data_IF_281412963310
#
_entry.id   IF_281412963310
#
_cell.length_a   1.000
_cell.length_b   1.000
_cell.length_c   1.000
_cell.angle_alpha   90.00
_cell.angle_beta   90.00
_cell.angle_gamma   90.00
#
_symmetry.space_group_name_H-M   'P 1'
#
loop_
_entity.id
_entity.type
_entity.pdbx_description
1 polymer ?
#
# COMPACT_ATOMS: atom_id res chain seq x y z
N UNK A 1 -0.46 -22.97 3.22
CA UNK A 1 0.38 -21.95 3.82
C UNK A 1 -0.84 -20.63 3.90
N UNK A 2 -1.05 -20.01 4.87
CA UNK A 2 -1.72 -18.75 5.26
C UNK A 2 -1.01 -17.68 5.75
N UNK A 3 -1.26 -16.41 5.20
CA UNK A 3 -0.74 -14.94 5.31
C UNK A 3 -1.58 -14.25 6.40
N UNK A 4 -0.81 -13.04 6.75
CA UNK A 4 -1.39 -11.83 6.84
C UNK A 4 -0.64 -10.74 6.18
N UNK A 5 -0.75 -9.82 5.69
CA UNK A 5 0.00 -8.79 5.08
C UNK A 5 -0.42 -7.40 5.88
N UNK A 6 0.63 -6.79 5.91
CA UNK A 6 0.83 -5.37 6.18
C UNK A 6 -0.63 -4.22 4.90
N UNK A 7 -1.44 -3.65 5.32
CA UNK A 7 -2.38 -3.18 4.27
C UNK A 7 -2.25 -1.38 4.53
N UNK A 8 -2.59 -0.79 3.80
CA UNK A 8 -2.24 0.64 3.51
C UNK A 8 -3.50 0.90 2.57
N UNK A 9 -3.72 0.02 1.75
CA UNK A 9 -4.33 0.17 0.61
C UNK A 9 -3.64 0.52 -0.97
N UNK A 10 -2.09 1.02 -0.87
CA UNK A 10 -0.99 1.43 -1.73
C UNK A 10 -0.75 0.07 -2.48
N UNK A 11 -0.32 0.61 -3.53
CA UNK A 11 0.13 -0.32 -4.91
C UNK A 11 1.08 -1.45 -3.99
N UNK A 12 2.07 -0.59 -3.54
CA UNK A 12 3.37 -2.14 -3.38
C UNK A 12 2.80 -2.77 -2.43
N UNK A 13 2.29 -2.78 -1.04
CA UNK A 13 1.83 -3.72 -0.41
C UNK A 13 0.30 -4.61 -0.98
N UNK A 14 -0.25 -4.06 -1.77
CA UNK A 14 -1.42 -4.93 -2.65
C UNK A 14 -0.52 -5.38 -3.91
N UNK A 15 0.31 -5.41 -4.38
CA UNK A 15 1.51 -5.90 -5.35
C UNK A 15 2.33 -7.13 -4.37
N UNK A 16 2.71 -6.71 -3.40
CA UNK A 16 3.41 -8.04 -2.31
C UNK A 16 2.47 -9.04 -2.03
N UNK A 17 1.44 -8.56 -1.94
CA UNK A 17 -0.43 -9.28 -1.54
C UNK A 17 -0.12 -10.43 -2.49
N UNK A 18 -0.56 -9.68 -4.24
CA UNK A 18 -0.47 -10.23 -5.21
C UNK A 18 0.93 -11.43 -5.67
N UNK A 19 1.36 -11.07 -5.71
CA UNK A 19 2.68 -11.91 -5.87
C UNK A 19 2.66 -13.14 -4.50
N UNK A 20 2.66 -12.72 -3.62
CA UNK A 20 1.88 -13.57 -1.69
C UNK A 20 1.20 -14.95 -2.83
N UNK A 21 -0.21 -14.19 -3.05
CA UNK A 21 -0.92 -15.44 -3.76
C UNK A 21 -0.69 -16.10 -4.59
N UNK A 22 0.09 -15.58 -6.08
CA UNK A 22 0.84 -16.16 -6.74
C UNK A 22 1.52 -17.24 -6.78
N UNK A 23 1.93 -17.11 -5.47
CA UNK A 23 2.95 -18.16 -4.87
C UNK A 23 2.01 -19.67 -4.56
N UNK A 24 1.15 -19.53 -4.09
CA UNK A 24 -0.39 -20.28 -3.60
C UNK A 24 -0.30 -20.13 -2.05
N UNK A 25 0.38 -19.25 -1.33
CA UNK A 25 -0.04 -18.53 -0.06
C UNK A 25 -1.65 -18.04 0.12
N UNK A 26 -2.39 -19.00 1.05
CA UNK A 26 -3.75 -17.45 1.00
C UNK A 26 -3.61 -16.35 2.29
N UNK A 27 -3.97 -15.37 1.82
CA UNK A 27 -3.76 -14.59 2.75
C UNK A 27 -5.45 -13.88 2.77
N UNK A 28 -5.91 -14.00 4.16
CA UNK A 28 -7.56 -14.12 4.41
C UNK A 28 -7.10 -13.09 5.01
N UNK A 29 -5.86 -12.57 5.78
CA UNK A 29 -6.31 -11.32 6.63
C UNK A 29 -5.64 -9.95 5.88
N UNK A 30 -5.92 -8.68 6.27
CA UNK A 30 -5.36 -7.74 6.26
C UNK A 30 -4.92 -6.72 7.43
N UNK A 31 -3.57 -6.44 7.13
CA UNK A 31 -3.69 -5.91 8.88
C UNK A 31 -3.15 -4.20 8.46
N UNK A 32 -4.04 -3.28 8.47
CA UNK A 32 -4.06 -1.83 8.94
C UNK A 32 -3.50 -1.34 10.12
N UNK A 33 -2.15 -0.41 9.92
CA UNK A 33 -1.86 -0.36 11.57
C UNK A 33 -1.88 1.05 11.83
N UNK A 34 -2.44 1.83 12.96
CA UNK A 34 -2.91 2.90 13.34
C UNK A 34 -1.41 3.58 13.81
N UNK A 35 -0.69 4.46 12.75
CA UNK A 35 0.47 4.94 13.52
C UNK A 35 0.61 5.80 14.72
N UNK A 36 1.58 5.97 15.82
CA UNK A 36 1.30 6.46 16.64
C UNK A 36 2.20 8.29 16.72
N UNK A 37 2.73 8.05 15.27
CA UNK A 37 4.13 9.08 14.87
C UNK A 37 3.61 9.22 13.58
N UNK A 38 3.27 11.03 13.71
CA UNK A 38 2.63 11.90 12.36
C UNK A 38 1.39 11.40 12.15
N UNK A 39 1.15 11.97 10.68
CA UNK A 39 0.23 11.61 9.92
C UNK A 39 0.24 10.62 9.13
N UNK A 40 -0.68 9.40 8.99
CA UNK A 40 -0.65 8.37 7.82
C UNK A 40 -1.65 9.02 7.00
N UNK A 41 -1.80 9.56 5.61
CA UNK A 41 -2.79 9.82 4.69
C UNK A 41 -3.60 8.58 3.96
N UNK A 42 -2.70 7.25 4.67
CA UNK A 42 -4.33 6.01 4.39
C UNK A 42 -4.90 5.99 5.65
N UNK A 43 -4.27 5.94 6.48
CA UNK A 43 -5.16 6.07 8.30
C UNK A 43 -6.43 6.99 8.07
N UNK A 44 -6.03 7.99 7.65
CA UNK A 44 -6.76 9.56 7.45
C UNK A 44 -8.06 8.83 6.56
N UNK A 45 -7.90 8.26 5.39
CA UNK A 45 -8.75 7.75 4.60
C UNK A 45 -9.21 6.03 5.06
N UNK A 46 -8.88 5.66 5.80
CA UNK A 46 -9.93 4.35 6.17
C UNK A 46 -10.55 3.39 6.03
N UNK A 47 -11.71 4.58 5.65
CA UNK A 47 -12.88 4.01 4.96
C UNK A 47 -12.84 3.81 3.32
N UNK A 48 -11.56 4.13 2.97
CA UNK A 48 -11.13 3.42 1.42
C UNK A 48 -10.19 1.94 1.79
N UNK A 49 -9.61 2.01 2.79
CA UNK A 49 -9.33 0.74 3.13
C UNK A 49 -10.21 -0.04 3.23
N UNK A 50 -11.25 -0.03 4.41
CA UNK A 50 -12.21 -1.06 4.27
C UNK A 50 -13.44 -1.15 3.14
N UNK A 51 -13.52 -0.59 1.87
CA UNK A 51 -13.98 -0.66 0.39
C UNK A 51 -13.42 -1.47 -0.19
N UNK A 52 -11.80 -1.26 -0.31
CA UNK A 52 -10.97 -2.16 -1.08
C UNK A 52 -10.63 -3.22 -0.20
N UNK A 53 -10.63 -3.70 0.80
CA UNK A 53 -10.56 -4.98 1.43
C UNK A 53 -11.72 -5.98 1.20
N UNK A 54 -12.80 -4.94 1.60
CA UNK A 54 -14.24 -5.90 1.10
C UNK A 54 -14.50 -6.51 -0.24
N UNK A 55 -13.76 -5.46 -1.53
CA UNK A 55 -13.70 -5.76 -2.43
C UNK A 55 -12.78 -7.23 -3.16
N UNK A 56 -11.94 -7.43 -2.28
CA UNK A 56 -10.55 -8.49 -1.81
C UNK A 56 -11.48 -9.70 -1.28
N UNK A 57 -12.54 -9.14 -0.44
CA UNK A 57 -13.59 -10.73 -0.09
C UNK A 57 -12.40 -10.84 1.13
N UNK A 58 -11.54 -9.89 2.06
CA UNK A 58 -10.35 -10.15 2.92
C UNK A 58 -11.27 -9.83 3.98
N UNK A 59 -10.82 -10.35 5.21
CA UNK A 59 -10.81 -9.55 6.52
C UNK A 59 -9.60 -8.46 6.87
N UNK A 60 -10.56 -7.25 7.08
CA UNK A 60 -9.94 -6.13 7.30
C UNK A 60 -9.22 -6.09 9.45
N UNK A 61 -7.92 -5.85 9.64
CA UNK A 61 -7.66 -5.93 10.85
C UNK A 61 -7.50 -4.52 11.16
N UNK A 62 -7.11 -3.89 12.13
CA UNK A 62 -6.79 -3.54 13.23
C UNK A 62 -5.50 -3.03 13.90
N UNK A 63 -4.55 -2.53 14.17
CA UNK A 63 -3.48 -2.62 15.09
C UNK A 63 -3.44 -1.12 15.79
N UNK A 64 -3.27 -0.70 16.61
CA UNK A 64 -3.06 0.59 17.58
C UNK A 64 -1.37 0.46 17.75
N UNK A 65 -0.70 0.92 16.89
CA UNK A 65 0.63 1.29 17.50
C UNK A 65 1.35 1.52 18.59
N UNK A 66 0.03 2.58 19.74
CA UNK A 66 0.29 3.17 20.63
C UNK A 66 0.02 1.66 21.79
N UNK A 67 -0.21 0.75 21.08
CA UNK A 67 -0.21 -0.73 22.61
C UNK A 67 1.67 -1.36 22.36
N UNK A 68 2.15 -0.69 21.45
CA UNK A 68 3.83 -1.36 21.10
C UNK A 68 4.23 -2.41 20.06
N UNK A 69 4.90 -2.74 19.80
CA UNK A 69 5.60 -4.07 18.71
C UNK A 69 5.68 -5.20 19.29
N UNK A 70 5.52 -5.35 20.72
CA UNK A 70 5.45 -6.58 21.24
C UNK A 70 4.29 -7.03 21.52
N UNK A 71 3.17 -6.36 21.89
CA UNK A 71 1.29 -6.50 21.30
C UNK A 71 1.10 -6.88 20.18
N UNK A 72 1.74 -5.81 19.23
CA UNK A 72 1.37 -6.58 17.76
C UNK A 72 2.34 -8.25 17.27
N UNK A 73 3.17 -8.06 17.58
CA UNK A 73 3.81 -9.94 17.69
C UNK A 73 2.68 -11.40 18.52
N UNK A 74 1.94 -10.26 19.49
CA UNK A 74 1.16 -11.59 20.21
C UNK A 74 0.00 -11.39 19.55
N UNK A 75 -0.69 -10.08 18.82
CA UNK A 75 -2.05 -10.44 18.18
C UNK A 75 -1.58 -11.14 16.46
N UNK A 76 -0.29 -11.06 16.33
CA UNK A 76 0.02 -11.44 14.88
C UNK A 76 0.06 -13.33 15.13
N UNK A 77 0.39 -13.48 16.22
CA UNK A 77 0.57 -15.32 16.54
C UNK A 77 -0.72 -15.55 17.09
N UNK A 78 -1.76 -14.92 17.34
CA UNK A 78 -3.06 -15.09 17.63
C UNK A 78 -3.74 -15.45 16.36
N UNK A 79 -3.25 -14.92 15.18
CA UNK A 79 -4.31 -15.13 13.63
C UNK A 79 -3.73 -16.46 13.29
N UNK A 80 -3.40 -17.54 13.68
CA UNK A 80 -2.98 -18.64 13.11
C UNK A 80 -2.31 -18.85 11.57
N UNK A 81 -1.50 -18.23 11.06
CA UNK A 81 -0.67 -17.33 10.16
C UNK A 81 0.59 -18.47 9.97
N UNK A 82 1.37 -18.18 8.55
CA UNK A 82 2.58 -18.89 8.59
C UNK A 82 3.26 -17.99 8.29
N UNK A 83 2.87 -16.42 7.65
CA UNK A 83 3.69 -15.49 6.86
C UNK A 83 2.79 -14.62 7.61
N UNK A 84 4.17 -13.23 7.57
CA UNK A 84 3.68 -11.94 7.77
C UNK A 84 4.34 -11.39 6.85
N UNK A 85 3.70 -10.84 5.57
CA UNK A 85 4.03 -10.41 4.53
C UNK A 85 3.89 -8.87 4.43
N UNK A 86 4.79 -8.07 3.66
CA UNK A 86 5.44 -6.62 4.01
C UNK A 86 5.69 -6.00 2.39
N UNK A 87 5.29 -5.06 1.80
CA UNK A 87 5.86 -4.91 0.60
C UNK A 87 7.11 -3.49 0.47
N UNK A 88 7.75 -3.30 1.49
CA UNK A 88 8.98 -2.89 1.19
C UNK A 88 10.10 -3.23 0.66
N UNK A 89 11.05 -2.19 -0.26
CA UNK A 89 11.82 -2.49 -1.24
C UNK A 89 13.52 -2.10 -0.77
N UNK A 90 13.48 -1.20 -0.06
CA UNK A 90 14.97 -0.71 0.05
C UNK A 90 14.68 0.02 1.77
N UNK A 91 13.74 -0.01 2.72
CA UNK A 91 13.53 0.39 3.80
C UNK A 91 13.82 -0.26 4.78
N UNK A 92 14.98 -0.20 5.24
CA UNK A 92 16.64 -1.10 5.92
C UNK A 92 15.27 -1.46 7.19
N UNK A 93 15.74 -0.40 8.10
CA UNK A 93 14.91 -0.24 9.51
C UNK A 93 13.62 -0.65 9.16
N UNK A 94 12.78 -0.86 8.37
CA UNK A 94 11.15 -1.27 8.36
C UNK A 94 11.29 -2.65 8.05
N UNK A 95 12.07 -3.27 7.34
CA UNK A 95 12.54 -4.83 7.00
C UNK A 95 13.42 -5.81 8.39
N UNK A 96 13.89 -4.33 9.15
CA UNK A 96 14.82 -5.13 9.98
C UNK A 96 13.47 -5.59 11.49
N UNK A 97 12.48 -4.28 11.06
CA UNK A 97 11.80 -4.40 12.26
C UNK A 97 10.14 -5.78 11.99
N UNK A 98 10.23 -5.56 10.35
CA UNK A 98 9.30 -6.83 10.23
C UNK A 98 9.58 -8.40 10.22
N UNK A 99 11.70 -8.22 10.19
CA UNK A 99 11.89 -9.74 10.72
C UNK A 99 11.77 -9.79 11.85
N UNK A 100 11.81 -8.81 12.83
CA UNK A 100 12.05 -9.04 14.34
C UNK A 100 10.63 -9.23 14.45
N UNK A 101 9.65 -8.36 14.17
CA UNK A 101 7.90 -8.83 14.65
C UNK A 101 7.60 -10.58 14.06
N UNK A 102 8.03 -10.54 12.95
CA UNK A 102 7.81 -11.82 12.62
C UNK A 102 8.47 -13.61 13.50
N UNK A 103 8.97 -13.24 13.38
CA UNK A 103 10.56 -13.80 14.84
C UNK A 103 9.72 -14.10 16.34
N UNK A 104 9.40 -12.82 16.58
CA UNK A 104 8.43 -12.54 17.94
C UNK A 104 7.09 -13.28 17.42
N UNK A 105 6.74 -12.93 16.74
CA UNK A 105 5.33 -13.65 16.34
C UNK A 105 5.31 -15.49 15.91
N UNK A 106 6.54 -15.81 15.58
CA UNK A 106 6.55 -17.45 15.59
C UNK A 106 5.94 -17.60 13.80
N UNK A 107 6.05 -16.51 13.22
CA UNK A 107 5.84 -16.82 11.80
C UNK A 107 6.94 -16.19 10.93
N UNK A 108 6.90 -16.37 9.28
CA UNK A 108 7.69 -15.90 8.55
C UNK A 108 7.56 -14.75 8.04
N UNK A 109 8.38 -13.76 8.03
CA UNK A 109 8.68 -12.70 7.44
C UNK A 109 8.33 -13.23 5.31
N UNK A 110 7.65 -12.76 4.69
CA UNK A 110 8.11 -12.35 3.13
C UNK A 110 7.91 -11.06 2.67
N UNK A 111 8.87 -10.52 1.90
CA UNK A 111 9.43 -9.08 1.47
C UNK A 111 9.40 -9.65 -0.22
N UNK A 112 8.19 -9.63 -0.53
CA UNK A 112 8.37 -10.23 -2.04
C UNK A 112 8.53 -9.39 -3.34
N UNK A 113 8.77 -7.99 -2.88
CA UNK A 113 9.25 -6.44 -3.15
C UNK A 113 11.26 -6.12 -2.95
N UNK A 114 11.34 -6.83 -2.23
CA UNK A 114 13.01 -5.96 -1.43
C UNK A 114 13.91 -6.35 -2.55
N UNK A 115 14.88 -5.40 -2.19
CA UNK A 115 16.50 -5.60 -3.45
C UNK A 115 15.83 -5.16 -4.66
N UNK A 116 14.56 -4.95 -5.47
CA UNK A 116 14.30 -4.87 -6.53
C UNK A 116 14.26 -3.46 -7.14
N UNK A 117 14.56 -3.33 -8.20
CA UNK A 117 14.79 -2.25 -8.79
C UNK A 117 13.39 -1.31 -9.17
N UNK A 118 12.88 -0.59 -8.50
CA UNK A 118 12.03 0.54 -8.63
C UNK A 118 10.94 0.89 -10.00
N UNK A 119 12.01 1.20 -11.13
CA UNK A 119 11.13 0.99 -12.48
C UNK A 119 10.48 -0.03 -12.48
N UNK A 120 11.33 -0.98 -12.93
CA UNK A 120 10.59 -2.64 -13.25
C UNK A 120 9.54 -2.61 -12.32
N UNK A 121 9.88 -2.68 -11.14
CA UNK A 121 8.63 -2.51 -9.76
C UNK A 121 7.17 -1.76 -10.76
N UNK A 122 7.24 -0.73 -10.87
CA UNK A 122 6.34 0.24 -11.48
C UNK A 122 5.98 0.04 -12.57
N UNK A 123 6.51 -0.43 -13.45
CA UNK A 123 6.32 -1.38 -14.96
C UNK A 123 5.20 -2.75 -14.54
N UNK A 124 6.21 -3.78 -14.36
CA UNK A 124 5.40 -4.88 -13.62
C UNK A 124 4.17 -4.28 -13.25
N UNK A 125 3.76 -4.03 -11.90
CA UNK A 125 2.93 -3.04 -11.35
C UNK A 125 1.68 -3.17 -12.20
N UNK A 126 2.08 -1.45 -12.78
CA UNK A 126 1.12 -1.68 -14.14
C UNK A 126 0.83 -2.46 -15.26
N UNK A 127 2.05 -3.44 -15.36
CA UNK A 127 1.33 -4.35 -16.87
C UNK A 127 0.77 -5.33 -16.31
N UNK A 128 0.57 -5.81 -15.04
CA UNK A 128 -0.24 -6.75 -13.96
C UNK A 128 -1.51 -5.98 -14.37
N UNK A 129 -1.95 -4.75 -14.60
CA UNK A 129 -3.35 -4.55 -14.52
C UNK A 129 -3.51 -3.65 -13.19
N UNK A 130 -2.72 -3.36 -12.53
CA UNK A 130 -2.91 -2.21 -11.60
C UNK A 130 -3.17 -0.86 -12.21
N UNK A 131 -4.21 -0.27 -11.35
CA UNK A 131 -4.69 1.14 -11.53
C UNK A 131 -4.55 2.23 -10.03
N UNK A 132 -3.78 3.05 -9.85
CA UNK A 132 -3.55 3.59 -8.81
C UNK A 132 -3.39 5.12 -8.70
N UNK A 133 -3.55 5.81 -8.11
CA UNK A 133 -3.92 7.12 -7.77
C UNK A 133 -3.24 7.30 -6.76
N UNK A 134 -2.41 8.77 -7.09
CA UNK A 134 -1.58 9.57 -5.74
C UNK A 134 -2.55 10.69 -5.20
N UNK A 135 -2.45 10.15 -3.92
CA UNK A 135 -3.11 10.37 -2.29
C UNK A 135 -2.76 11.49 -1.57
N UNK A 136 -1.03 11.35 -1.26
CA UNK A 136 -0.36 12.40 -0.82
C UNK A 136 0.93 12.21 -1.47
N UNK A 137 1.79 13.68 -1.25
CA UNK A 137 3.17 14.05 -2.05
C UNK A 137 3.99 14.49 -1.20
N UNK A 138 4.97 14.39 -0.75
CA UNK A 138 6.07 15.01 0.03
C UNK A 138 6.27 16.41 -0.36
N UNK A 139 6.10 17.43 0.09
CA UNK A 139 5.83 19.02 -0.05
C UNK A 139 7.15 19.30 -0.57
N UNK A 140 8.50 18.68 -0.39
CA UNK A 140 9.53 19.17 -0.46
C UNK A 140 10.20 18.25 -1.70
N UNK A 141 9.72 17.20 -2.26
CA UNK A 141 10.37 16.58 -3.10
C UNK A 141 8.83 16.45 -4.54
N UNK A 142 7.56 16.68 -4.35
CA UNK A 142 6.68 16.32 -5.49
C UNK A 142 5.76 17.79 -4.92
N UNK A 143 5.01 18.63 -6.28
CA UNK A 143 4.24 19.48 -6.03
C UNK A 143 2.86 18.93 -6.06
N UNK A 144 1.77 19.33 -5.46
CA UNK A 144 0.61 19.05 -5.15
C UNK A 144 -0.47 18.86 -5.89
N UNK A 145 0.00 19.29 -7.51
CA UNK A 145 -0.67 19.38 -8.16
C UNK A 145 -0.81 17.63 -9.15
N UNK A 146 -0.01 16.94 -8.67
CA UNK A 146 -0.03 15.12 -9.03
C UNK A 146 -1.15 14.65 -7.86
N UNK A 147 -1.37 15.59 -6.84
CA UNK A 147 -2.50 14.45 -6.01
C UNK A 147 -3.52 14.34 -7.06
N UNK A 148 -3.74 13.07 -6.97
CA UNK A 148 -4.92 12.10 -7.73
C UNK A 148 -4.71 12.26 -9.35
N UNK A 149 -2.95 12.78 -9.67
CA UNK A 149 -3.11 11.72 -10.49
C UNK A 149 -3.08 9.94 -10.70
N UNK A 150 -3.54 9.95 -11.71
CA UNK A 150 -3.65 7.95 -11.83
C UNK A 150 -2.39 7.61 -12.75
N UNK A 151 -2.25 6.46 -12.48
CA UNK A 151 -1.63 5.57 -13.79
C UNK A 151 -2.41 4.14 -13.69
N UNK A 152 -2.42 4.35 -15.16
CA UNK A 152 -3.40 3.15 -15.59
C UNK A 152 -2.24 1.95 -16.59
N UNK A 153 -0.98 2.96 -17.07
CA UNK A 153 -0.95 2.77 -18.34
C UNK A 153 1.32 3.01 -18.01
N UNK A 154 1.84 2.63 -18.61
CA UNK A 154 3.73 2.96 -18.82
C UNK A 154 3.37 4.29 -19.60
N UNK A 155 2.38 4.79 -20.41
CA UNK A 155 2.43 6.24 -20.62
C UNK A 155 2.04 6.89 -19.93
N UNK A 156 1.46 7.29 -18.70
CA UNK A 156 1.30 7.89 -17.67
C UNK A 156 2.28 7.48 -16.49
N UNK A 157 2.97 6.44 -16.41
CA UNK A 157 4.39 6.36 -15.58
C UNK A 157 5.19 7.59 -16.83
N UNK A 158 5.67 7.10 -17.76
CA UNK A 158 6.80 8.21 -18.78
C UNK A 158 6.05 9.38 -18.50
N UNK A 159 5.26 10.20 -18.44
CA UNK A 159 4.70 11.52 -18.16
C UNK A 159 4.97 11.95 -16.95
N UNK A 160 4.46 10.99 -16.11
CA UNK A 160 5.12 11.35 -14.54
C UNK A 160 6.57 11.21 -14.27
N UNK A 161 7.27 10.61 -14.40
CA UNK A 161 8.98 10.81 -14.60
C UNK A 161 9.88 11.78 -15.49
N UNK A 162 8.79 11.86 -17.05
CA UNK A 162 9.73 13.00 -17.52
C UNK A 162 9.79 14.92 -16.63
N UNK A 163 8.05 14.85 -16.07
CA UNK A 163 7.82 16.05 -15.39
C UNK A 163 8.43 15.93 -13.79
N UNK A 164 9.22 14.91 -13.27
CA UNK A 164 9.09 14.73 -12.13
C UNK A 164 10.94 13.58 -12.42
N UNK A 165 12.10 14.08 -12.72
CA UNK A 165 13.16 13.22 -12.97
C UNK A 165 14.03 13.14 -11.82
N UNK A 166 13.66 13.78 -10.70
CA UNK A 166 14.23 13.37 -9.75
C UNK A 166 13.69 12.02 -8.25
N UNK A 167 12.27 11.83 -9.00
CA UNK A 167 11.58 11.50 -8.32
C UNK A 167 11.69 9.49 -7.88
N UNK A 168 11.70 9.17 -7.25
CA UNK A 168 11.78 7.58 -7.18
C UNK A 168 10.35 7.14 -7.94
N UNK A 169 10.47 6.09 -9.28
CA UNK A 169 9.12 5.82 -9.96
C UNK A 169 8.24 4.92 -8.69
N UNK A 170 8.82 4.50 -8.02
CA UNK A 170 7.62 3.74 -6.68
C UNK A 170 7.43 4.81 -5.82
N UNK A 171 7.77 5.90 -5.92
CA UNK A 171 8.03 6.66 -4.52
C UNK A 171 8.83 6.49 -3.36
N UNK A 172 9.38 5.55 -3.49
CA UNK A 172 9.99 4.37 -1.97
C UNK A 172 10.69 5.29 -1.05
N UNK A 173 11.26 6.57 -1.43
CA UNK A 173 11.90 7.54 -0.61
C UNK A 173 10.76 8.49 0.08
N UNK A 174 9.76 8.05 -0.01
CA UNK A 174 8.29 8.87 0.52
C UNK A 174 8.13 9.82 -0.13
N UNK A 175 8.04 10.62 -1.84
CA UNK A 175 8.05 11.37 -2.20
C UNK A 175 6.16 11.15 -2.64
N UNK A 176 5.63 10.12 -2.59
CA UNK A 176 4.15 10.28 -2.57
C UNK A 176 3.44 8.68 -2.33
N UNK A 177 2.34 8.87 -1.85
CA UNK A 177 1.57 7.53 -1.50
C UNK A 177 0.28 7.77 -2.22
N UNK A 178 -0.11 6.28 -2.68
CA UNK A 178 -0.94 5.66 -3.65
C UNK A 178 -2.08 5.07 -3.27
N UNK A 179 -3.33 5.30 -3.42
CA UNK A 179 -4.42 4.15 -3.29
C UNK A 179 -4.07 3.42 -4.86
N UNK A 180 -4.76 1.99 -4.35
CA UNK A 180 -5.05 1.16 -5.65
C UNK A 180 -6.78 1.16 -5.74
N UNK A 181 -7.03 1.47 -7.30
CA UNK A 181 -8.19 1.30 -7.52
C UNK A 181 -8.76 0.57 -8.88
N UNK A 182 -7.53 -0.49 -9.23
CA UNK A 182 -8.24 -1.66 -9.80
C UNK A 182 -7.10 -2.53 -9.72
N UNK A 183 -7.18 -3.90 -10.13
CA UNK A 183 -5.96 -5.09 -10.10
C UNK A 183 -6.34 -6.44 -10.18
N UNK A 184 -5.34 -7.23 -10.11
CA UNK A 184 -6.27 -8.91 -10.37
C UNK A 184 -6.74 -9.32 -8.85
N UNK A 185 -6.51 -8.56 -8.09
CA UNK A 185 -6.82 -8.99 -6.50
C UNK A 185 -8.32 -8.49 -5.94
N UNK A 186 -8.64 -8.30 -7.34
CA UNK A 186 -10.60 -7.78 -6.94
C UNK A 186 -11.40 -7.37 -8.22
N UNK A 187 -12.49 -7.97 -8.51
CA UNK A 187 -13.50 -7.43 -10.02
C UNK A 187 -13.60 -5.81 -9.88
N UNK A 188 -13.85 -5.65 -8.89
CA UNK A 188 -14.14 -4.24 -9.28
C UNK A 188 -13.32 -2.97 -9.60
N UNK A 189 -13.48 -1.76 -10.17
CA UNK A 189 -12.97 -0.81 -10.35
C UNK A 189 -13.33 0.23 -9.58
N UNK A 190 -12.35 0.68 -9.36
CA UNK A 190 -12.89 2.13 -8.62
C UNK A 190 -13.19 3.48 -9.05
N UNK A 191 -13.30 4.37 -8.62
CA UNK A 191 -12.85 6.01 -8.93
C UNK A 191 -12.76 6.26 -7.37
N UNK A 192 -11.52 7.64 -8.07
CA UNK A 192 -11.54 8.76 -6.56
C UNK A 192 -11.59 9.25 -6.72
N UNK A 193 -12.60 10.10 -6.00
CA UNK A 193 -13.69 11.18 -6.10
C UNK A 193 -12.73 12.36 -4.65
N UNK A 194 -12.24 13.05 -5.34
CA UNK A 194 -11.54 14.17 -4.59
C UNK A 194 -12.35 15.31 -3.63
N UNK A 195 -11.95 14.90 -2.30
CA UNK A 195 -12.94 16.14 -1.57
C UNK A 195 -12.36 17.02 -1.24
N UNK A 196 -11.03 16.94 -0.73
CA UNK A 196 -10.21 17.92 -0.20
C UNK A 196 -8.62 17.86 -0.16
N UNK A 197 -8.02 19.09 -0.09
CA UNK A 197 -6.65 19.03 -0.24
C UNK A 197 -6.05 19.37 1.61
N UNK A 198 -5.46 18.57 2.04
CA UNK A 198 -4.99 18.94 3.40
C UNK A 198 -3.61 18.76 3.73
N UNK A 199 -3.30 19.86 4.73
CA UNK A 199 -1.77 19.92 4.49
C UNK A 199 -1.57 19.12 5.91
N UNK A 200 -0.14 18.30 6.23
CA UNK A 200 0.36 18.27 7.13
C UNK A 200 1.50 18.87 7.15
N UNK A 201 2.53 18.25 8.38
CA UNK A 201 4.18 18.62 8.45
C UNK A 201 4.97 18.06 6.90
N UNK A 202 4.94 17.04 6.55
CA UNK A 202 5.47 16.71 5.61
C UNK A 202 5.17 16.16 4.28
N UNK A 203 3.60 16.62 4.51
CA UNK A 203 2.36 16.04 2.85
C UNK A 203 1.32 17.01 2.75
N UNK A 204 1.43 16.65 1.49
CA UNK A 204 0.09 17.39 0.66
C UNK A 204 -0.65 16.55 0.43
N UNK A 205 -2.02 16.18 1.17
CA UNK A 205 -2.55 14.74 1.30
C UNK A 205 -4.32 14.75 0.86
N UNK A 206 -5.02 14.04 -0.26
CA UNK A 206 -6.02 14.11 -0.23
C UNK A 206 -7.34 13.44 1.10
N UNK A 207 -8.33 13.97 1.24
CA UNK A 207 -8.93 13.38 1.99
C UNK A 207 -9.89 12.88 0.65
N UNK A 208 -10.31 11.62 0.13
CA UNK A 208 -10.86 11.06 -0.69
C UNK A 208 -11.84 10.19 -0.50
N UNK A 209 -12.66 9.60 -1.24
CA UNK A 209 -13.51 8.69 -1.01
C UNK A 209 -13.51 7.55 -2.49
N UNK A 210 -13.57 6.16 -2.29
CA UNK A 210 -13.51 5.04 -3.31
C UNK A 210 -14.80 5.09 -3.97
N UNK A 211 -15.41 5.38 -4.95
CA UNK A 211 -16.55 4.61 -5.36
C UNK A 211 -16.17 3.62 -6.30
N UNK A 212 -17.25 2.91 -6.56
CA UNK A 212 -17.00 1.62 -8.09
C UNK A 212 -17.21 2.22 -9.15
N UNK A 213 -17.29 2.10 -9.99
CA UNK A 213 -16.75 2.58 -11.29
C UNK A 213 -18.08 1.42 -11.98
N UNK A 214 -19.35 2.22 -12.39
CA UNK A 214 -20.30 1.07 -12.44
C UNK A 214 -20.24 1.01 -13.84
N UNK A 215 -18.92 1.75 -14.84
CA UNK A 215 -18.65 1.73 -16.26
C UNK A 215 -18.39 0.35 -16.19
N UNK A 216 -19.52 -0.56 -17.00
CA UNK A 216 -19.01 -2.40 -17.83
C UNK A 216 -17.27 -1.95 -18.03
N UNK A 217 -16.87 -3.28 -17.91
CA UNK A 217 -15.41 -3.67 -18.93
C UNK A 217 -15.89 -3.91 -19.95
#
# INVERSE_FOLDING_TARGET
>A
MRGVTFFSGGKDGLYALYLAEKRGIKVPYLLALKTSIGLSPHWENFDALKIIANAMGKTLLTFDMAEGGDSLARFIASLEVDYLIAGDVFIEEHLKWVEWLAEKAGVRSLEPLWGRNTLELAEEILNTGFEYAIIAVNKEKLGKDWLGYKFSSLEDLDVFLDKNPAVDPLGERGEFHTVTLSGPLFRERFKLEKLSIEKSEKYWWLRFKVMRDDRKA
#
